data_IF_979382297255
#
_entry.id   IF_979382297255
#
_cell.length_a   1.000
_cell.length_b   1.000
_cell.length_c   1.000
_cell.angle_alpha   90.00
_cell.angle_beta   90.00
_cell.angle_gamma   90.00
#
_symmetry.space_group_name_H-M   'P 1'
#
loop_
_entity.id
_entity.type
_entity.pdbx_description
1 polymer ?
#
# COMPACT_ATOMS: atom_id res chain seq x y z
N UNK A 1 -11.46 -25.53 0.98
CA UNK A 1 -11.30 -24.86 0.01
C UNK A 1 -11.08 -23.11 0.30
N UNK A 2 -9.56 -22.83 -0.06
CA UNK A 2 -9.25 -21.46 0.21
C UNK A 2 -10.42 -20.28 -0.96
N UNK A 3 -11.30 -19.16 -0.48
CA UNK A 3 -11.97 -18.38 -1.20
C UNK A 3 -11.23 -18.13 -2.64
N UNK A 4 -11.36 -18.07 -3.45
CA UNK A 4 -10.78 -17.52 -4.49
C UNK A 4 -10.34 -16.21 -4.39
N UNK A 5 -8.96 -15.94 -4.27
CA UNK A 5 -8.61 -14.01 -3.77
C UNK A 5 -9.32 -13.40 -4.92
N UNK A 6 -10.49 -12.64 -4.12
CA UNK A 6 -11.19 -11.72 -4.75
C UNK A 6 -10.27 -10.94 -6.27
N UNK A 7 -10.81 -11.06 -7.28
CA UNK A 7 -10.03 -10.26 -8.64
C UNK A 7 -9.91 -9.29 -7.86
N UNK A 8 -8.02 -8.64 -7.97
CA UNK A 8 -7.74 -7.32 -7.65
C UNK A 8 -8.61 -6.28 -8.59
N UNK A 9 -9.22 -5.22 -8.23
CA UNK A 9 -10.01 -4.04 -8.89
C UNK A 9 -8.89 -3.33 -8.96
N UNK A 10 -7.98 -3.22 -10.15
CA UNK A 10 -6.80 -2.23 -10.84
C UNK A 10 -7.20 -0.80 -11.04
N UNK A 11 -6.37 -0.05 -10.68
CA UNK A 11 -7.00 1.26 -11.21
C UNK A 11 -5.56 1.81 -11.54
N UNK A 12 -5.66 2.59 -12.76
CA UNK A 12 -4.82 3.45 -13.27
C UNK A 12 -4.04 4.72 -12.58
N UNK A 13 -2.86 4.51 -12.39
CA UNK A 13 -2.20 5.57 -11.62
C UNK A 13 -1.67 6.57 -12.61
N UNK A 14 -1.79 7.98 -12.32
CA UNK A 14 -1.46 8.97 -12.71
C UNK A 14 0.54 9.26 -13.66
N UNK A 15 1.05 9.42 -14.58
CA UNK A 15 2.48 9.28 -14.82
C UNK A 15 3.56 10.01 -13.74
N UNK A 16 2.72 11.17 -13.01
CA UNK A 16 3.69 11.77 -12.29
C UNK A 16 3.22 11.46 -10.34
N UNK A 17 2.65 10.48 -10.71
CA UNK A 17 2.11 9.55 -9.35
C UNK A 17 3.19 8.34 -9.52
N UNK A 18 2.76 7.53 -10.97
CA UNK A 18 3.46 6.47 -11.16
C UNK A 18 5.39 6.69 -11.17
N UNK A 19 6.04 8.11 -11.96
CA UNK A 19 7.44 8.22 -11.57
C UNK A 19 7.91 8.27 -9.70
N UNK A 20 6.81 9.11 -8.74
CA UNK A 20 7.14 9.00 -7.72
C UNK A 20 7.01 7.99 -6.63
N UNK A 21 6.28 6.99 -7.23
CA UNK A 21 6.05 5.40 -6.22
C UNK A 21 7.38 4.86 -6.98
N UNK A 22 7.29 4.76 -8.28
CA UNK A 22 8.97 4.32 -8.82
C UNK A 22 10.39 4.80 -7.80
N UNK A 23 10.65 6.02 -8.04
CA UNK A 23 11.77 6.85 -7.43
C UNK A 23 11.74 5.79 -6.00
N UNK A 24 10.88 6.33 -5.59
CA UNK A 24 10.85 6.18 -3.69
C UNK A 24 10.63 4.69 -3.18
N UNK A 25 10.49 3.73 -4.34
CA UNK A 25 10.59 2.45 -4.14
C UNK A 25 11.46 1.51 -4.56
N UNK A 26 12.41 1.92 -5.37
CA UNK A 26 13.69 1.08 -5.61
C UNK A 26 14.71 0.73 -4.45
N UNK A 27 14.40 0.98 -3.02
CA UNK A 27 14.70 -0.01 -2.26
C UNK A 27 13.90 -0.96 -1.66
N UNK A 28 13.82 -1.60 -1.71
CA UNK A 28 12.69 -2.78 -1.34
C UNK A 28 12.63 -2.86 -0.09
N UNK A 29 11.78 -3.27 1.02
CA UNK A 29 11.78 -2.66 2.65
C UNK A 29 11.68 -1.80 3.34
N UNK A 30 12.04 -0.84 2.52
CA UNK A 30 12.22 0.65 3.53
C UNK A 30 11.31 1.47 3.19
N UNK A 31 10.51 1.86 4.02
CA UNK A 31 9.19 2.55 4.04
C UNK A 31 9.10 4.28 4.07
N UNK A 32 9.06 4.89 2.85
CA UNK A 32 8.61 5.94 2.88
C UNK A 32 7.26 6.67 2.91
N UNK A 33 7.58 8.31 3.38
CA UNK A 33 6.87 8.81 3.21
C UNK A 33 6.26 9.56 2.08
N UNK A 34 5.20 9.38 1.63
CA UNK A 34 4.57 10.32 0.17
C UNK A 34 4.07 11.42 0.62
N UNK A 35 4.52 12.57 -0.33
CA UNK A 35 3.74 13.69 -0.74
C UNK A 35 2.10 13.92 -0.52
N UNK A 36 1.35 13.99 -0.40
CA UNK A 36 -0.28 14.15 -0.40
C UNK A 36 -0.40 14.72 -2.04
N UNK A 37 0.32 15.76 -2.58
CA UNK A 37 0.09 16.18 -4.03
C UNK A 37 0.09 14.99 -4.97
N UNK A 38 1.36 13.99 -4.48
CA UNK A 38 1.70 12.69 -5.76
C UNK A 38 0.79 11.73 -5.56
N UNK A 39 -0.45 11.76 -4.85
CA UNK A 39 -1.58 10.54 -5.17
C UNK A 39 -2.10 10.21 -6.47
N UNK A 40 -2.52 9.05 -6.68
CA UNK A 40 -3.43 8.80 -7.72
C UNK A 40 -4.55 9.70 -7.24
N UNK A 41 -5.24 10.31 -8.75
CA UNK A 41 -6.66 10.80 -8.14
C UNK A 41 -8.12 10.12 -7.51
N UNK A 42 -7.82 8.77 -7.60
CA UNK A 42 -8.28 8.05 -6.86
C UNK A 42 -8.74 8.00 -5.71
N UNK A 43 -7.37 8.58 -4.92
CA UNK A 43 -6.96 8.13 -3.48
C UNK A 43 -7.10 10.03 -3.29
N UNK A 44 -6.72 10.72 -3.56
CA UNK A 44 -7.11 12.69 -3.73
C UNK A 44 -8.95 12.45 -3.40
N UNK A 45 -9.30 11.55 -3.31
CA UNK A 45 -10.97 11.58 -3.33
C UNK A 45 -11.68 11.68 -2.21
N UNK A 46 -10.26 11.03 -1.02
CA UNK A 46 -10.69 10.59 0.04
C UNK A 46 -10.45 11.93 1.01
N UNK A 47 -11.28 12.20 1.77
CA UNK A 47 -11.41 13.34 2.76
C UNK A 47 -10.98 12.97 3.87
N UNK A 48 -10.34 13.58 4.57
CA UNK A 48 -9.47 13.99 5.90
C UNK A 48 -8.33 13.50 5.97
N UNK A 49 -7.43 13.28 4.45
CA UNK A 49 -6.18 11.95 4.91
C UNK A 49 -4.86 12.96 4.89
N UNK A 50 -4.22 12.15 6.01
CA UNK A 50 -3.18 13.13 6.93
C UNK A 50 -1.80 13.08 6.34
N UNK A 51 -1.74 11.17 5.75
CA UNK A 51 -0.46 10.99 6.02
C UNK A 51 -0.47 9.55 4.59
N UNK A 52 0.77 9.46 4.00
CA UNK A 52 0.97 8.06 3.24
C UNK A 52 2.21 7.46 3.47
N UNK A 53 2.33 6.59 3.38
CA UNK A 53 3.67 5.75 2.81
C UNK A 53 3.79 4.52 1.84
N UNK A 54 4.92 4.17 0.88
CA UNK A 54 5.18 3.40 0.41
C UNK A 54 5.99 2.72 0.76
N UNK A 55 6.33 1.12 0.24
CA UNK A 55 7.36 0.52 0.30
C UNK A 55 7.42 -0.57 -1.10
N UNK A 56 8.76 -0.93 -1.21
CA UNK A 56 8.68 -1.55 -2.48
C UNK A 56 8.84 -3.36 -1.33
N UNK A 57 8.44 -4.19 -2.46
CA UNK A 57 8.70 -5.90 -2.45
C UNK A 57 9.69 -6.10 -2.47
N UNK A 58 10.42 -6.95 -1.70
CA UNK A 58 11.51 -7.40 -1.71
C UNK A 58 11.76 -8.96 -3.04
N UNK A 59 10.30 -9.38 -2.71
CA UNK A 59 10.34 -10.51 -4.23
C UNK A 59 9.02 -9.78 -5.28
N UNK A 60 8.81 -9.89 -6.11
CA UNK A 60 7.74 -9.04 -6.98
C UNK A 60 6.43 -10.51 -7.30
N UNK A 61 5.32 -10.26 -7.47
CA UNK A 61 4.73 -11.16 -8.32
C UNK A 61 3.58 -11.18 -8.97
N UNK A 62 4.06 -12.47 -9.96
CA UNK A 62 3.60 -12.30 -11.00
C UNK A 62 1.54 -12.07 -11.00
N UNK A 63 1.13 -11.30 -11.84
CA UNK A 63 -0.14 -11.03 -11.56
C UNK A 63 -0.87 -10.82 -13.21
N UNK A 64 -2.20 -11.47 -14.00
CA UNK A 64 -2.31 -11.60 -14.93
C UNK A 64 -2.94 -10.24 -15.23
N UNK A 65 -3.22 -9.27 -14.98
CA UNK A 65 -3.73 -7.98 -15.10
C UNK A 65 -3.11 -7.14 -14.98
N UNK A 66 -1.77 -6.92 -14.25
CA UNK A 66 -0.91 -6.27 -14.33
C UNK A 66 0.56 -6.28 -14.35
N UNK A 67 1.18 -7.60 -14.89
CA UNK A 67 2.08 -8.21 -14.90
C UNK A 67 2.56 -8.60 -13.67
N UNK A 68 3.64 -7.35 -12.51
CA UNK A 68 3.98 -7.62 -11.51
C UNK A 68 3.52 -6.57 -10.54
N UNK A 69 3.16 -7.22 -9.45
CA UNK A 69 2.96 -6.44 -8.18
C UNK A 69 4.59 -6.21 -7.08
N UNK A 70 4.81 -5.22 -6.95
CA UNK A 70 6.16 -4.65 -6.87
C UNK A 70 5.94 -3.70 -5.36
N UNK A 71 4.85 -4.00 -4.56
CA UNK A 71 5.14 -2.87 -3.47
C UNK A 71 3.43 -2.44 -2.63
N UNK A 72 3.77 -2.41 -2.00
CA UNK A 72 1.81 -1.69 -0.87
C UNK A 72 2.48 0.00 -0.63
N UNK A 73 1.26 0.69 -0.32
CA UNK A 73 1.21 1.75 -0.08
C UNK A 73 0.07 1.77 1.22
N UNK A 74 -0.01 2.76 1.94
CA UNK A 74 -0.85 2.99 3.43
C UNK A 74 -1.13 4.23 3.31
N UNK A 75 -2.85 4.76 3.60
CA UNK A 75 -3.13 5.68 3.55
C UNK A 75 -4.35 6.09 4.72
N UNK A 76 -3.26 6.79 5.42
CA UNK A 76 -3.75 7.18 7.08
C UNK A 76 -4.71 7.94 6.60
N UNK A 77 -5.98 8.39 7.25
CA UNK A 77 -6.92 9.71 6.91
C UNK A 77 -7.74 10.00 8.58
N UNK A 78 -7.34 11.03 9.10
CA UNK A 78 -8.31 11.32 10.12
C UNK A 78 -10.03 11.25 9.66
N UNK A 79 -10.41 10.52 10.73
CA UNK A 79 -12.32 10.43 10.55
C UNK A 79 -12.89 10.95 12.59
N UNK A 80 -12.73 12.33 12.90
CA UNK A 80 -12.94 12.60 14.10
C UNK A 80 -11.65 12.29 14.85
N UNK A 81 -12.44 11.11 15.74
CA UNK A 81 -11.20 11.02 17.20
C UNK A 81 -10.57 9.23 16.75
N UNK A 82 -10.86 9.25 15.43
CA UNK A 82 -9.90 7.98 14.84
C UNK A 82 -9.15 8.38 13.78
N UNK A 83 -7.73 7.56 13.87
CA UNK A 83 -7.39 7.70 12.46
C UNK A 83 -7.42 6.52 11.73
N UNK A 84 -7.93 6.29 10.90
CA UNK A 84 -8.20 4.98 9.43
C UNK A 84 -7.01 4.88 8.33
N UNK A 85 -6.54 3.49 8.69
CA UNK A 85 -5.48 3.50 7.80
C UNK A 85 -6.22 2.26 6.49
N UNK A 86 -5.40 2.78 5.39
CA UNK A 86 -6.19 1.80 4.01
C UNK A 86 -5.03 1.27 3.40
N UNK A 87 -4.80 0.17 3.37
CA UNK A 87 -3.75 -0.76 2.97
C UNK A 87 -4.31 -0.45 1.14
N UNK A 88 -2.88 -0.38 0.10
CA UNK A 88 -3.05 -0.72 -0.82
C UNK A 88 -1.87 -1.39 -1.60
N UNK A 89 -2.26 -2.56 -2.99
CA UNK A 89 -0.91 -2.28 -3.39
C UNK A 89 -0.80 -1.87 -4.92
N UNK A 90 0.33 -2.34 -5.50
CA UNK A 90 0.92 -1.21 -6.31
C UNK A 90 1.93 -2.35 -7.58
N UNK A 91 1.16 -2.29 -8.93
CA UNK A 91 1.45 -3.63 -9.71
C UNK A 91 2.40 -2.28 -11.27
N UNK A 92 3.04 -2.95 -12.00
CA UNK A 92 3.39 -2.60 -13.05
C UNK A 92 3.15 -3.58 -14.50
N UNK A 93 1.91 -3.14 -15.20
CA UNK A 93 1.94 -3.28 -16.70
C UNK A 93 3.30 -3.98 -17.40
N UNK A 94 3.52 -5.21 -18.70
CA UNK A 94 4.42 -5.15 -19.76
C UNK A 94 4.24 -3.71 -20.46
N UNK A 95 3.86 -2.88 -20.36
CA UNK A 95 3.81 -1.64 -21.15
C UNK A 95 4.48 -0.68 -20.33
N UNK A 96 4.89 -0.88 -18.78
CA UNK A 96 5.46 -0.12 -17.93
C UNK A 96 4.37 0.83 -17.51
N UNK A 97 3.21 0.56 -17.49
CA UNK A 97 2.18 1.58 -16.63
C UNK A 97 1.96 1.17 -15.35
N UNK A 98 1.89 1.76 -14.15
CA UNK A 98 1.31 1.58 -12.76
C UNK A 98 -0.20 1.48 -12.51
N UNK A 99 -0.28 0.74 -12.16
CA UNK A 99 -1.92 0.59 -11.31
C UNK A 99 -1.82 0.54 -9.79
N UNK A 100 -2.52 0.83 -9.53
CA UNK A 100 -3.01 0.36 -7.63
C UNK A 100 -4.27 -0.70 -7.69
N UNK A 101 -4.43 -1.56 -6.38
CA UNK A 101 -5.69 -2.04 -6.03
C UNK A 101 -5.80 -1.97 -4.42
N UNK A 102 -7.01 -1.64 -4.38
CA UNK A 102 -7.80 -1.54 -2.43
C UNK A 102 -8.63 -0.33 -2.53
N UNK A 103 -9.31 -0.05 -1.55
CA UNK A 103 -8.63 -0.31 -0.07
C UNK A 103 -8.64 -1.64 0.44
N UNK A 104 -7.79 -2.13 1.08
CA UNK A 104 -7.66 -3.05 1.95
C UNK A 104 -7.51 -2.40 3.74
N UNK A 105 -8.36 -3.53 4.34
CA UNK A 105 -8.35 -3.48 5.76
C UNK A 105 -7.71 -4.74 6.20
N UNK A 106 -6.90 -4.40 7.61
CA UNK A 106 -6.29 -5.33 8.49
C UNK A 106 -6.07 -4.39 9.81
N UNK A 107 -4.95 -5.10 10.18
CA UNK A 107 -4.50 -4.85 11.69
C UNK A 107 -4.27 -2.64 11.54
N UNK A 108 -4.55 -2.26 12.57
CA UNK A 108 -4.73 -0.72 12.39
C UNK A 108 -5.41 0.19 11.79
N UNK A 109 -6.19 -1.11 11.24
CA UNK A 109 -7.45 -0.07 10.73
C UNK A 109 -8.01 1.10 11.24
N UNK A 110 -8.29 1.37 12.28
CA UNK A 110 -8.98 1.66 13.25
C UNK A 110 -8.18 2.00 14.39
N UNK A 111 -7.30 3.36 14.51
CA UNK A 111 -6.43 3.59 16.03
C UNK A 111 -7.39 4.96 16.45
N UNK A 112 -7.11 5.36 17.79
CA UNK A 112 -7.09 6.60 18.61
C UNK A 112 -6.73 7.69 17.54
N UNK A 113 -7.21 8.44 17.40
CA UNK A 113 -6.33 10.12 17.04
C UNK A 113 -5.37 10.08 17.77
N UNK A 114 -3.91 10.42 17.50
CA UNK A 114 -2.80 10.94 18.28
C UNK A 114 -2.51 9.43 19.03
N UNK A 115 -3.11 8.30 18.69
CA UNK A 115 -2.23 7.28 19.32
C UNK A 115 -1.00 7.24 18.30
N UNK A 116 0.47 6.80 18.89
CA UNK A 116 1.76 6.27 18.34
C UNK A 116 1.04 4.86 17.81
N UNK A 117 1.53 4.57 16.71
CA UNK A 117 1.65 3.13 15.97
C UNK A 117 2.70 3.27 14.92
N UNK A 118 3.70 2.37 15.14
CA UNK A 118 4.87 1.88 14.73
C UNK A 118 4.53 2.07 12.84
N UNK A 119 4.98 2.75 11.82
CA UNK A 119 4.55 2.83 10.78
C UNK A 119 4.86 1.74 9.82
N UNK A 120 5.68 0.65 9.85
CA UNK A 120 6.08 -0.72 9.45
C UNK A 120 4.78 -1.65 9.78
N UNK A 121 4.41 -1.47 11.08
CA UNK A 121 3.74 -2.71 11.28
C UNK A 121 2.15 -2.47 10.70
N UNK A 122 2.30 -1.11 10.18
CA UNK A 122 0.72 -0.72 9.01
C UNK A 122 0.91 -1.67 7.95
N UNK A 123 1.50 -2.27 7.32
CA UNK A 123 2.08 -2.75 5.71
C UNK A 123 1.85 -4.77 6.24
N UNK A 124 1.94 -5.45 4.86
CA UNK A 124 1.32 -6.55 4.89
C UNK A 124 0.45 -7.02 5.39
N UNK A 125 -1.06 -5.82 4.98
CA UNK A 125 -2.15 -6.42 5.71
C UNK A 125 -3.19 -6.28 4.13
N UNK A 126 -2.13 -6.66 2.89
CA UNK A 126 -3.12 -6.74 1.98
C UNK A 126 -3.15 -8.45 1.49
N UNK A 127 -3.71 -8.70 0.28
CA UNK A 127 -4.11 -10.17 -0.21
C UNK A 127 -2.35 -10.51 -0.63
N UNK A 128 -1.91 -9.83 -1.06
CA UNK A 128 -0.20 -9.93 -0.85
C UNK A 128 0.83 -10.19 -0.39
N UNK A 129 0.32 -9.00 0.67
CA UNK A 129 1.25 -8.67 1.90
C UNK A 129 1.96 -9.60 3.03
N UNK A 130 0.96 -10.83 2.77
CA UNK A 130 1.67 -11.80 3.83
C UNK A 130 2.80 -12.74 3.46
N UNK A 131 3.10 -12.68 2.54
CA UNK A 131 4.12 -13.19 2.13
C UNK A 131 5.34 -12.41 1.62
N UNK A 132 5.26 -11.02 2.30
CA UNK A 132 6.64 -10.31 2.49
C UNK A 132 6.68 -9.83 3.64
N UNK A 133 6.36 -9.94 4.66
CA UNK A 133 6.45 -9.38 5.91
C UNK A 133 7.02 -10.84 6.57
N UNK A 134 7.13 -11.92 6.68
CA UNK A 134 7.75 -12.75 7.17
C UNK A 134 9.67 -12.70 7.94
N UNK A 135 9.67 -11.42 7.19
CA UNK A 135 10.75 -10.44 7.90
C UNK A 135 10.80 -9.57 8.77
N UNK A 136 9.66 -9.12 9.23
CA UNK A 136 9.44 -7.91 10.34
C UNK A 136 9.06 -8.78 11.68
N UNK A 137 8.17 -10.31 11.77
CA UNK A 137 8.19 -11.03 12.66
C UNK A 137 9.20 -10.35 13.75
N UNK A 138 9.19 -9.51 14.62
CA UNK A 138 10.29 -9.86 15.56
C UNK A 138 10.28 -11.15 16.10
N UNK A 139 11.59 -11.83 16.19
CA UNK A 139 12.18 -13.23 16.81
C UNK A 139 11.54 -13.10 18.40
N UNK A 140 10.32 -13.03 19.10
CA UNK A 140 9.82 -14.04 20.13
C UNK A 140 10.11 -15.03 20.33
N UNK A 141 11.41 -15.41 20.42
CA UNK A 141 11.60 -16.60 21.16
C UNK A 141 11.58 -16.65 23.29
#
# INVERSE_FOLDING_TARGET
MKKPIEEFKWHKVNETAAKTLTTLTNSPGVVYPINNSLLPEQIKKMSGVSSYYATGYTDVHVNSSVNLVVGEMVVARNDGNLTKNYNYVFGVSSSGDVYFSGPYKGFGHHVSSGQSIEVNSLFGQTPLGKDFYDIFKPFIR
#
